data_IF_524729143018
#
_entry.id   IF_524729143018
#
_cell.length_a   1.000
_cell.length_b   1.000
_cell.length_c   1.000
_cell.angle_alpha   90.00
_cell.angle_beta   90.00
_cell.angle_gamma   90.00
#
_symmetry.space_group_name_H-M   'P 1'
#
loop_
_entity.id
_entity.type
_entity.pdbx_description
1 polymer ?
#
# COMPACT_ATOMS: atom_id res chain seq x y z
N UNK A 1 -3.24 -16.42 -11.30
CA UNK A 1 -1.87 -16.09 -10.71
C UNK A 1 -1.38 -16.79 -9.81
N UNK A 2 0.26 -16.38 -9.69
CA UNK A 2 0.94 -17.49 -8.79
C UNK A 2 0.81 -16.57 -7.20
N UNK A 3 0.71 -17.36 -6.15
CA UNK A 3 1.02 -16.92 -5.07
C UNK A 3 2.01 -16.53 -4.75
N UNK A 4 2.07 -15.42 -3.48
CA UNK A 4 3.18 -14.81 -3.39
C UNK A 4 4.78 -15.48 -2.79
N UNK A 5 5.68 -15.38 -3.51
CA UNK A 5 6.61 -16.25 -3.45
C UNK A 5 7.85 -15.60 -2.48
N UNK A 6 7.84 -14.56 -1.90
CA UNK A 6 8.59 -13.32 -1.76
C UNK A 6 8.62 -13.52 0.55
N UNK A 7 7.77 -14.46 0.61
CA UNK A 7 7.61 -14.69 2.09
C UNK A 7 9.01 -14.80 2.98
N UNK A 8 9.57 -14.49 4.12
CA UNK A 8 10.66 -13.98 4.58
C UNK A 8 10.90 -14.50 5.65
N UNK A 9 9.80 -15.71 5.99
CA UNK A 9 9.29 -16.30 7.12
C UNK A 9 9.09 -18.03 6.54
N UNK A 10 9.35 -19.00 7.17
CA UNK A 10 8.71 -20.52 6.72
C UNK A 10 8.02 -20.58 7.14
N UNK A 11 7.83 -20.34 8.21
CA UNK A 11 6.69 -20.68 8.99
C UNK A 11 5.58 -20.12 8.80
N UNK A 12 5.85 -18.72 8.05
CA UNK A 12 4.17 -17.87 7.86
C UNK A 12 3.54 -18.48 6.21
N UNK A 13 5.05 -18.49 5.43
CA UNK A 13 4.86 -19.23 4.48
C UNK A 13 4.14 -21.22 4.62
N UNK A 14 4.23 -21.32 5.38
CA UNK A 14 3.71 -22.78 5.51
C UNK A 14 2.33 -22.57 5.64
N UNK A 15 2.01 -21.64 6.99
CA UNK A 15 0.50 -21.53 7.21
C UNK A 15 -0.32 -21.07 6.17
N UNK A 16 0.31 -20.03 5.27
CA UNK A 16 -0.31 -19.41 3.97
C UNK A 16 -0.50 -21.24 3.09
N UNK A 17 0.35 -21.85 3.02
CA UNK A 17 -0.18 -22.96 1.97
C UNK A 17 -1.36 -23.84 2.74
N UNK A 18 -1.66 -23.81 4.05
CA UNK A 18 -2.07 -24.74 4.52
C UNK A 18 -3.51 -23.74 4.29
N UNK A 19 -3.88 -22.67 4.86
CA UNK A 19 -5.19 -21.75 4.68
C UNK A 19 -5.65 -21.88 3.17
N UNK A 20 -4.84 -21.46 2.70
CA UNK A 20 -4.73 -20.84 0.93
C UNK A 20 -6.04 -22.18 0.35
N UNK A 21 -5.06 -23.43 0.78
CA UNK A 21 -5.40 -24.76 -0.07
C UNK A 21 -6.76 -25.55 0.25
N UNK A 22 -6.98 -26.19 1.64
CA UNK A 22 -7.73 -26.17 2.28
C UNK A 22 -8.99 -25.45 3.14
N UNK A 23 -9.04 -23.84 3.57
CA UNK A 23 -9.35 -23.45 4.31
C UNK A 23 -10.91 -23.12 3.34
N UNK A 24 -12.14 -23.13 3.82
CA UNK A 24 -13.39 -23.01 2.93
C UNK A 24 -13.09 -20.90 2.72
N UNK A 25 -13.91 -20.67 1.59
CA UNK A 25 -13.93 -19.44 1.06
C UNK A 25 -14.84 -18.41 2.74
N UNK A 26 -15.54 -18.72 3.37
CA UNK A 26 -15.72 -17.59 4.23
C UNK A 26 -14.68 -17.36 5.42
N UNK A 27 -13.78 -18.87 5.33
CA UNK A 27 -12.80 -18.54 6.58
C UNK A 27 -11.33 -17.88 5.85
N UNK A 28 -11.19 -17.88 4.89
CA UNK A 28 -10.13 -17.38 4.02
C UNK A 28 -10.66 -16.05 4.43
N UNK A 29 -11.49 -15.50 4.09
CA UNK A 29 -12.13 -14.09 4.47
C UNK A 29 -11.85 -13.44 5.58
N UNK A 30 -12.43 -14.31 6.55
CA UNK A 30 -12.45 -13.91 7.91
C UNK A 30 -10.80 -14.05 8.77
N UNK A 31 -9.83 -15.17 7.84
CA UNK A 31 -8.43 -14.76 8.18
C UNK A 31 -7.88 -13.78 8.20
N UNK A 32 -8.01 -13.19 6.86
CA UNK A 32 -7.63 -12.08 5.93
C UNK A 32 -8.20 -10.76 6.80
N UNK A 33 -9.30 -10.22 7.73
CA UNK A 33 -9.40 -9.50 8.48
C UNK A 33 -9.01 -9.61 9.76
N UNK A 34 -8.40 -11.39 10.45
CA UNK A 34 -8.04 -11.42 11.60
C UNK A 34 -5.88 -11.23 11.40
N UNK A 35 -5.74 -10.91 10.49
CA UNK A 35 -4.27 -11.33 9.87
C UNK A 35 -4.38 -9.39 9.85
N UNK A 36 -5.00 -8.72 8.93
CA UNK A 36 -4.55 -6.99 8.86
C UNK A 36 -5.03 -6.56 10.41
N UNK A 37 -5.91 -6.95 11.42
CA UNK A 37 -5.50 -6.74 12.81
C UNK A 37 -4.54 -6.91 13.14
N UNK A 38 -4.21 -8.06 13.40
CA UNK A 38 -2.51 -8.33 13.65
C UNK A 38 -1.76 -7.44 13.11
N UNK A 39 -1.89 -7.25 12.02
CA UNK A 39 -0.51 -6.42 10.79
C UNK A 39 -0.66 -4.84 11.82
N UNK A 40 -1.75 -4.67 12.33
CA UNK A 40 -1.79 -2.70 12.95
C UNK A 40 -1.54 -3.04 14.35
N UNK A 41 -1.74 -4.14 15.27
CA UNK A 41 -0.95 -4.34 16.35
C UNK A 41 0.96 -4.59 16.63
N UNK A 42 1.33 -4.57 15.72
CA UNK A 42 2.61 -5.36 15.33
C UNK A 42 3.50 -4.16 15.66
N UNK A 43 4.28 -4.17 17.03
CA UNK A 43 4.75 -2.97 17.58
C UNK A 43 6.49 -3.12 16.83
N UNK A 44 6.92 -1.98 16.69
CA UNK A 44 8.20 -2.45 15.89
C UNK A 44 9.20 -2.66 16.80
N UNK A 45 10.39 -3.69 16.39
CA UNK A 45 11.65 -3.94 17.23
C UNK A 45 10.89 -5.22 18.16
N UNK A 46 9.74 -5.62 18.02
CA UNK A 46 9.71 -6.67 18.85
C UNK A 46 9.77 -8.27 18.26
N UNK A 47 9.88 -9.18 18.60
CA UNK A 47 9.58 -10.33 18.08
C UNK A 47 8.25 -11.01 18.77
N UNK A 48 7.81 -12.00 17.76
CA UNK A 48 6.51 -12.53 18.04
C UNK A 48 6.52 -14.07 17.93
N UNK A 49 6.41 -14.95 18.97
CA UNK A 49 5.92 -16.32 18.66
C UNK A 49 5.53 -16.80 17.77
N UNK A 50 5.43 -17.66 16.77
CA UNK A 50 4.58 -18.25 15.45
C UNK A 50 3.23 -18.84 16.03
N UNK A 51 3.38 -19.82 17.15
CA UNK A 51 1.96 -20.24 17.89
C UNK A 51 1.20 -18.51 18.33
N UNK A 52 1.61 -17.42 18.56
CA UNK A 52 1.15 -16.55 18.54
C UNK A 52 0.09 -15.99 17.55
N UNK A 53 0.99 -16.10 16.55
CA UNK A 53 0.79 -15.29 14.95
C UNK A 53 -0.51 -16.41 14.58
N UNK A 54 -0.30 -17.53 14.77
CA UNK A 54 -1.34 -18.80 14.26
C UNK A 54 -2.39 -18.89 15.07
N UNK A 55 -2.69 -18.29 16.42
CA UNK A 55 -3.73 -18.50 17.12
C UNK A 55 -4.46 -16.91 16.78
N UNK A 56 -3.77 -15.94 16.40
CA UNK A 56 -4.09 -14.44 16.41
C UNK A 56 -4.98 -14.49 14.56
N UNK A 57 -4.17 -15.20 14.00
CA UNK A 57 -5.02 -15.36 12.28
C UNK A 57 -6.07 -16.76 12.50
N UNK A 58 -5.95 -17.34 12.81
CA UNK A 58 -6.59 -18.40 12.85
C UNK A 58 -7.71 -18.70 14.22
N UNK A 59 -7.95 -18.21 14.98
CA UNK A 59 -7.81 -18.43 16.35
C UNK A 59 -7.86 -20.23 17.33
N UNK A 60 -6.69 -20.85 16.28
CA UNK A 60 -7.07 -21.89 16.67
C UNK A 60 -4.95 -22.30 17.52
N UNK A 61 -5.32 -22.48 18.28
CA UNK A 61 -3.82 -23.19 18.84
C UNK A 61 -3.66 -24.17 18.14
N UNK A 62 -1.82 -24.18 18.07
CA UNK A 62 -1.59 -25.78 17.92
C UNK A 62 -1.28 -26.58 18.83
N UNK A 63 -1.09 -27.63 19.29
CA UNK A 63 -1.12 -28.66 20.11
C UNK A 63 0.08 -28.84 20.21
N UNK A 64 1.12 -28.38 19.36
CA UNK A 64 2.86 -28.95 19.69
C UNK A 64 3.03 -27.73 19.01
N UNK A 65 3.76 -26.77 20.27
CA UNK A 65 4.78 -25.34 20.21
C UNK A 65 5.47 -25.46 19.64
N UNK A 66 6.07 -24.44 18.24
CA UNK A 66 6.46 -24.12 17.54
C UNK A 66 8.24 -23.70 18.20
N UNK A 67 8.05 -23.17 18.70
CA UNK A 67 9.23 -22.55 19.32
C UNK A 67 9.88 -21.64 18.53
N UNK A 68 9.34 -21.13 17.80
CA UNK A 68 9.90 -19.67 16.62
C UNK A 68 9.30 -18.83 16.74
N UNK A 69 10.47 -17.89 16.76
CA UNK A 69 10.06 -16.64 16.60
C UNK A 69 10.33 -15.34 15.39
N UNK A 70 9.87 -14.28 15.12
CA UNK A 70 9.73 -13.86 14.06
C UNK A 70 9.47 -12.43 14.33
N UNK A 71 10.52 -11.72 13.48
CA UNK A 71 11.02 -10.22 13.54
C UNK A 71 10.01 -9.36 13.46
N UNK A 72 9.70 -8.37 13.77
CA UNK A 72 8.59 -7.78 14.11
C UNK A 72 8.80 -7.02 11.96
N UNK A 73 9.36 -6.61 11.70
CA UNK A 73 9.85 -6.41 9.95
C UNK A 73 9.30 -7.04 8.89
N UNK A 74 10.03 -8.53 9.55
CA UNK A 74 9.28 -10.09 8.54
C UNK A 74 7.88 -10.05 8.84
N UNK A 75 7.75 -10.09 9.94
CA UNK A 75 6.06 -10.37 9.97
C UNK A 75 5.53 -9.16 9.93
N UNK A 76 5.51 -8.31 9.45
CA UNK A 76 4.73 -7.10 8.74
C UNK A 76 4.44 -7.33 7.40
N UNK A 77 6.10 -7.95 6.46
CA UNK A 77 5.86 -8.16 4.92
C UNK A 77 5.29 -9.05 5.17
N UNK A 78 5.19 -10.47 5.43
CA UNK A 78 4.59 -11.45 5.33
C UNK A 78 3.10 -11.50 5.86
N UNK A 79 3.02 -10.95 6.34
CA UNK A 79 1.71 -10.51 6.52
C UNK A 79 0.30 -9.77 5.91
N UNK A 80 1.18 -8.84 5.15
CA UNK A 80 0.56 -7.96 3.86
C UNK A 80 0.87 -9.10 3.20
N UNK A 81 1.49 -10.08 2.62
CA UNK A 81 1.14 -11.02 1.64
C UNK A 81 0.14 -12.04 1.86
N UNK A 82 0.08 -12.37 3.29
CA UNK A 82 -0.75 -13.48 3.76
C UNK A 82 -2.22 -12.47 3.34
N UNK A 83 -2.37 -11.53 3.80
CA UNK A 83 -4.11 -11.10 3.40
C UNK A 83 -3.87 -10.61 1.87
N UNK A 84 -3.09 -10.48 1.07
CA UNK A 84 -3.55 -10.49 -0.59
C UNK A 84 -3.43 -12.05 -1.05
N UNK A 85 -2.96 -13.04 -0.59
CA UNK A 85 -2.93 -13.91 -0.71
C UNK A 85 -4.50 -15.11 -0.72
N UNK A 86 -4.78 -14.79 0.89
CA UNK A 86 -6.01 -15.34 1.31
C UNK A 86 -7.16 -14.80 0.60
N UNK A 87 -7.12 -13.01 0.16
CA UNK A 87 -8.01 -12.34 -0.36
C UNK A 87 -8.00 -13.12 -1.55
N UNK A 88 -7.08 -13.12 -2.42
CA UNK A 88 -7.24 -14.14 -3.56
C UNK A 88 -8.01 -15.18 -3.99
N UNK A 89 -7.31 -16.27 -2.77
CA UNK A 89 -7.41 -17.69 -2.63
C UNK A 89 -9.01 -17.69 -2.44
N UNK A 90 -9.91 -16.66 -2.22
CA UNK A 90 -11.09 -16.59 -1.70
C UNK A 90 -11.75 -16.08 -3.37
N UNK A 91 -11.23 -16.02 -3.78
CA UNK A 91 -12.16 -15.25 -5.05
C UNK A 91 -13.20 -14.03 -4.76
N UNK A 92 -12.60 -13.18 -3.74
CA UNK A 92 -13.82 -12.74 -3.33
C UNK A 92 -14.45 -11.61 -4.31
N UNK A 93 -15.53 -11.22 -4.54
CA UNK A 93 -16.28 -10.30 -5.28
C UNK A 93 -15.97 -9.05 -4.46
N UNK A 94 -15.91 -7.62 -5.01
CA UNK A 94 -16.08 -6.04 -4.68
C UNK A 94 -17.08 -5.97 -4.12
N UNK A 95 -18.38 -6.76 -4.73
CA UNK A 95 -19.75 -6.74 -4.27
C UNK A 95 -19.86 -7.26 -2.73
N UNK A 96 -19.38 -8.48 -2.74
CA UNK A 96 -19.46 -9.16 -1.09
C UNK A 96 -18.81 -8.20 -0.65
N UNK A 97 -17.96 -7.25 -0.57
CA UNK A 97 -17.50 -6.59 0.54
C UNK A 97 -18.32 -5.02 1.31
N UNK A 98 -18.38 -5.53 2.41
CA UNK A 98 -19.70 -4.55 2.88
C UNK A 98 -19.00 -3.26 3.55
N UNK A 99 -17.97 -2.67 2.38
CA UNK A 99 -17.78 -1.49 2.75
C UNK A 99 -16.92 -1.15 1.48
N UNK A 100 -17.12 0.48 0.64
CA UNK A 100 -16.16 0.82 -0.24
C UNK A 100 -14.96 0.84 -0.18
N UNK A 101 -14.36 -0.18 -1.73
CA UNK A 101 -13.50 -0.19 -2.29
C UNK A 101 -12.89 0.47 -3.03
N UNK A 102 -11.43 1.06 -2.56
CA UNK A 102 -10.65 1.93 -3.57
C UNK A 102 -9.41 1.16 -4.57
N UNK A 103 -9.72 1.68 -5.72
CA UNK A 103 -8.65 0.88 -6.74
C UNK A 103 -7.22 1.87 -6.92
N UNK A 104 -6.42 1.59 -7.02
CA UNK A 104 -4.84 2.17 -6.65
C UNK A 104 -5.43 3.94 -7.88
N UNK A 105 -5.67 3.37 -8.90
CA UNK A 105 -5.93 4.85 -9.58
C UNK A 105 -7.13 5.73 -8.85
N UNK A 106 -7.84 5.19 -8.20
CA UNK A 106 -8.73 6.46 -7.13
C UNK A 106 -7.78 6.91 -6.28
N UNK A 107 -7.32 6.27 -5.57
CA UNK A 107 -6.27 6.15 -4.50
C UNK A 107 -5.26 7.43 -4.59
N UNK A 108 -4.55 7.41 -6.17
CA UNK A 108 -3.92 8.16 -6.78
C UNK A 108 -4.80 9.69 -6.67
N UNK A 109 -6.10 9.80 -7.46
CA UNK A 109 -6.85 10.28 -7.52
C UNK A 109 -7.14 11.39 -6.35
N UNK A 110 -7.35 10.19 -5.22
CA UNK A 110 -8.00 11.05 -4.07
C UNK A 110 -6.52 11.68 -3.07
N UNK A 111 -5.53 11.11 -3.25
CA UNK A 111 -4.50 11.82 -2.36
C UNK A 111 -3.76 12.85 -3.25
N UNK A 112 -3.78 13.12 -4.67
CA UNK A 112 -3.34 13.58 -5.55
C UNK A 112 -1.90 13.32 -5.98
N UNK A 113 -1.64 12.07 -6.02
CA UNK A 113 -0.26 11.31 -5.99
C UNK A 113 -0.06 9.97 -7.28
N UNK A 114 1.34 9.91 -7.59
CA UNK A 114 1.24 9.22 -8.54
C UNK A 114 1.15 7.39 -7.74
N UNK A 115 0.45 6.56 -8.89
CA UNK A 115 0.11 5.13 -8.64
C UNK A 115 1.80 4.58 -8.19
N UNK A 116 2.72 5.20 -8.05
CA UNK A 116 3.97 4.43 -7.86
C UNK A 116 4.08 4.76 -6.08
N UNK A 117 4.04 6.01 -5.93
CA UNK A 117 3.29 6.95 -4.34
C UNK A 117 2.51 5.78 -3.91
N UNK A 118 1.42 5.10 -4.14
CA UNK A 118 0.55 4.11 -3.51
C UNK A 118 1.05 2.81 -3.80
N UNK A 119 1.84 2.23 -4.22
CA UNK A 119 2.51 1.55 -4.47
C UNK A 119 3.66 0.94 -3.65
N UNK A 120 4.41 2.51 -3.35
CA UNK A 120 5.51 2.55 -2.13
C UNK A 120 4.74 2.51 -0.41
N UNK A 121 3.26 3.22 -0.51
CA UNK A 121 2.39 3.16 0.52
C UNK A 121 2.23 1.70 1.32
N UNK A 122 2.45 0.83 0.35
CA UNK A 122 1.70 -0.67 0.14
C UNK A 122 2.74 -1.28 0.83
N UNK A 123 4.02 -0.95 0.48
CA UNK A 123 5.10 -1.52 1.32
C UNK A 123 5.73 -0.82 2.49
N UNK A 124 5.13 0.35 3.28
CA UNK A 124 5.26 0.93 4.40
C UNK A 124 3.72 1.14 5.20
N UNK A 125 2.70 -0.03 4.94
CA UNK A 125 1.57 0.50 6.04
C UNK A 125 -0.02 0.28 5.10
N UNK A 126 0.43 0.38 3.87
CA UNK A 126 -0.89 0.47 3.43
C UNK A 126 -1.44 -0.81 2.55
N UNK A 127 -2.16 -1.73 3.42
CA UNK A 127 -2.63 -3.44 3.27
C UNK A 127 -3.87 -2.93 2.35
N UNK A 128 -3.22 -3.73 1.43
CA UNK A 128 -3.95 -4.40 -0.16
C UNK A 128 -4.76 -5.28 0.67
N UNK A 129 -5.56 -5.65 -0.62
CA UNK A 129 -6.67 -7.11 -0.56
C UNK A 129 -6.99 -7.40 -2.66
N UNK A 130 -6.35 -8.57 -3.00
CA UNK A 130 -6.78 -9.10 -4.66
C UNK A 130 -8.39 -9.53 -4.21
N UNK A 131 -9.13 -8.79 -5.04
CA UNK A 131 -10.54 -8.84 -5.55
C UNK A 131 -10.83 -8.40 -6.33
N UNK A 132 -12.46 -9.11 -6.98
CA UNK A 132 -12.49 -9.55 -8.39
C UNK A 132 -13.26 -8.20 -8.37
N UNK A 133 -12.94 -7.81 -9.83
CA UNK A 133 -13.71 -6.81 -10.12
C UNK A 133 -14.43 -6.98 -11.91
N UNK A 134 -15.53 -7.31 -11.57
CA UNK A 134 -16.00 -7.69 -12.84
C UNK A 134 -15.53 -8.99 -13.71
N UNK A 135 -15.24 -9.94 -12.89
CA UNK A 135 -14.33 -10.93 -13.72
C UNK A 135 -12.63 -11.08 -13.89
N UNK A 136 -12.24 -9.59 -13.87
CA UNK A 136 -10.82 -9.83 -13.50
C UNK A 136 -10.09 -9.32 -11.93
N UNK A 137 -9.30 -10.48 -11.50
CA UNK A 137 -8.18 -10.14 -10.36
C UNK A 137 -7.45 -8.10 -10.37
N UNK A 138 -8.03 -7.96 -9.76
CA UNK A 138 -7.18 -6.48 -8.55
C UNK A 138 -6.54 -6.28 -8.16
N UNK A 139 -5.59 -5.11 -7.43
CA UNK A 139 -5.93 -4.92 -6.06
C UNK A 139 -6.74 -3.78 -5.43
N UNK A 140 -7.16 -3.68 -4.66
CA UNK A 140 -8.21 -3.00 -3.94
C UNK A 140 -7.94 -2.59 -2.47
N UNK A 141 -8.29 -1.51 -1.90
CA UNK A 141 -7.67 -1.10 -0.54
C UNK A 141 -9.39 -0.81 0.09
N UNK A 142 -9.41 -1.52 1.01
CA UNK A 142 -10.33 -1.31 1.63
C UNK A 142 -10.68 0.25 2.54
N UNK A 143 -11.95 0.81 2.78
CA UNK A 143 -11.58 2.21 3.05
C UNK A 143 -11.37 2.48 4.27
N UNK A 144 -11.90 1.32 5.26
CA UNK A 144 -11.39 1.15 6.55
C UNK A 144 -10.00 1.12 6.57
N UNK A 145 -9.06 0.34 5.63
CA UNK A 145 -7.74 0.06 5.76
C UNK A 145 -7.02 1.58 5.21
N UNK A 146 -7.84 2.44 4.94
CA UNK A 146 -6.96 3.64 3.95
C UNK A 146 -7.05 4.63 5.09
N UNK A 147 -8.06 4.28 5.86
CA UNK A 147 -8.73 5.32 6.82
C UNK A 147 -7.24 5.24 8.32
N UNK A 148 -7.38 3.95 8.15
CA UNK A 148 -6.21 3.44 9.51
C UNK A 148 -4.72 3.72 8.86
N UNK A 149 -4.24 3.63 8.03
CA UNK A 149 -2.68 4.40 7.24
C UNK A 149 -2.78 5.48 7.04
N UNK A 150 -4.03 6.49 7.18
CA UNK A 150 -4.00 7.58 6.89
C UNK A 150 -3.31 8.39 8.47
N UNK A 151 -4.61 7.99 9.26
CA UNK A 151 -4.46 8.14 10.89
C UNK A 151 -3.09 8.21 11.34
N UNK A 152 -2.38 6.67 10.77
CA UNK A 152 -0.62 6.46 11.43
C UNK A 152 0.25 6.97 10.36
N UNK A 153 -0.50 7.78 9.36
CA UNK A 153 1.19 8.66 8.39
C UNK A 153 0.60 9.48 8.13
N UNK A 154 -0.48 10.41 8.44
CA UNK A 154 -0.17 11.67 8.22
C UNK A 154 0.48 12.50 7.84
N UNK A 155 2.04 12.44 8.16
CA UNK A 155 2.80 13.51 7.72
C UNK A 155 3.74 13.22 6.72
N UNK A 156 3.73 11.55 6.66
CA UNK A 156 4.20 11.03 4.80
C UNK A 156 3.08 11.07 3.96
N UNK A 157 1.63 11.07 4.16
CA UNK A 157 0.96 11.62 3.39
C UNK A 157 0.73 13.49 2.81
N UNK A 158 1.20 13.87 3.84
CA UNK A 158 0.85 15.25 3.17
C UNK A 158 2.42 15.76 2.61
N UNK A 159 3.29 14.86 2.77
CA UNK A 159 4.66 15.46 1.75
C UNK A 159 4.57 14.46 1.44
N UNK A 160 3.97 13.51 0.50
CA UNK A 160 3.24 12.61 -0.57
C UNK A 160 2.47 13.61 -1.75
N UNK A 161 1.76 14.07 -1.24
CA UNK A 161 1.20 15.76 -1.72
C UNK A 161 1.97 16.44 -2.30
N UNK A 162 2.27 17.07 -1.79
CA UNK A 162 3.28 17.94 -1.95
C UNK A 162 4.28 17.39 -2.98
N UNK A 163 4.43 16.24 -3.13
CA UNK A 163 5.43 16.01 -4.31
C UNK A 163 4.34 15.25 -5.33
N UNK A 164 3.45 15.67 -5.32
CA UNK A 164 2.59 15.10 -6.47
C UNK A 164 3.19 15.22 -7.61
N UNK A 165 2.32 14.43 -8.70
CA UNK A 165 2.72 14.29 -10.16
C UNK A 165 2.19 16.02 -10.28
N UNK A 166 2.99 16.78 -11.62
CA UNK A 166 2.73 17.53 -11.96
C UNK A 166 1.50 17.24 -12.62
N UNK A 167 0.04 17.86 -13.01
CA UNK A 167 -0.65 17.70 -13.87
C UNK A 167 -0.26 18.05 -15.37
N UNK A 168 -0.99 17.57 -16.76
CA UNK A 168 -0.74 17.81 -17.52
C UNK A 168 -1.13 19.64 -17.90
N UNK A 169 -1.71 20.38 -17.30
CA UNK A 169 -2.38 21.40 -17.27
C UNK A 169 -1.14 22.45 -16.37
N UNK A 170 -0.55 21.94 -15.32
CA UNK A 170 0.56 22.26 -14.65
C UNK A 170 1.92 22.27 -15.31
N UNK A 171 1.61 21.36 -15.88
CA UNK A 171 2.85 21.31 -17.00
C UNK A 171 3.05 21.80 -17.98
N UNK A 172 1.89 22.29 -18.95
CA UNK A 172 1.21 23.42 -19.49
C UNK A 172 1.52 24.77 -19.13
N UNK A 173 1.04 24.97 -18.22
CA UNK A 173 1.19 26.45 -17.57
C UNK A 173 2.88 26.37 -17.34
N UNK A 174 3.23 25.72 -16.45
CA UNK A 174 4.92 25.76 -16.48
C UNK A 174 5.65 26.26 -17.66
N UNK A 175 5.30 25.37 -18.62
CA UNK A 175 6.26 25.61 -20.14
C UNK A 175 5.49 27.21 -20.69
N UNK A 176 4.39 27.68 -20.56
CA UNK A 176 4.15 28.88 -20.74
C UNK A 176 4.63 29.97 -19.94
N UNK A 177 4.86 29.47 -18.29
CA UNK A 177 5.28 30.77 -17.59
C UNK A 177 7.12 30.57 -18.02
N UNK A 178 7.56 29.48 -18.16
CA UNK A 178 9.41 29.34 -18.10
C UNK A 178 9.23 30.22 -19.59
N UNK A 179 8.27 30.22 -20.76
CA UNK A 179 8.55 31.01 -21.87
C UNK A 179 8.33 32.54 -21.58
N UNK A 180 7.53 32.98 -20.92
CA UNK A 180 7.47 34.49 -20.54
C UNK A 180 8.50 34.83 -19.69
N UNK A 181 9.22 34.35 -18.85
CA UNK A 181 10.50 34.34 -17.87
C UNK A 181 11.80 34.80 -18.89
N UNK A 182 11.78 33.79 -19.90
CA UNK A 182 13.11 33.43 -20.72
C UNK A 182 13.15 35.10 -21.89
N UNK A 183 11.71 35.05 -22.33
CA UNK A 183 11.72 36.12 -23.38
C UNK A 183 11.83 37.56 -22.27
N UNK A 184 11.54 37.56 -20.71
CA UNK A 184 11.83 38.71 -20.03
C UNK A 184 13.55 38.84 -19.68
N UNK A 185 14.57 38.07 -20.49
CA UNK A 185 15.41 38.01 -20.11
C UNK A 185 15.98 36.91 -19.32
N UNK A 186 15.14 36.21 -18.31
CA UNK A 186 16.08 35.45 -17.05
C UNK A 186 16.64 34.00 -17.61
N UNK A 187 17.64 33.56 -16.64
CA UNK A 187 18.16 32.93 -17.03
C UNK A 187 18.03 31.33 -16.32
N UNK A 188 18.33 30.09 -17.08
CA UNK A 188 17.81 29.30 -16.87
C UNK A 188 17.72 28.84 -15.01
N UNK A 189 18.48 28.84 -14.40
CA UNK A 189 18.24 29.07 -12.79
C UNK A 189 17.38 29.93 -12.46
N UNK A 190 17.38 31.17 -13.07
CA UNK A 190 16.23 32.38 -12.66
C UNK A 190 14.79 31.67 -12.40
N UNK A 191 14.33 30.88 -13.68
CA UNK A 191 13.21 30.42 -14.49
C UNK A 191 13.52 29.29 -13.35
N UNK A 192 14.18 28.76 -12.63
CA UNK A 192 13.78 27.34 -12.21
C UNK A 192 13.34 27.86 -10.64
N UNK A 193 14.26 28.75 -10.34
CA UNK A 193 14.04 29.40 -8.64
C UNK A 193 12.51 29.95 -8.89
N UNK A 194 12.35 30.89 -9.67
CA UNK A 194 11.05 31.72 -9.68
C UNK A 194 10.10 30.66 -9.76
N UNK A 195 10.17 29.63 -10.70
CA UNK A 195 8.79 28.64 -10.92
C UNK A 195 8.92 27.40 -9.58
N UNK A 196 9.53 27.06 -9.59
CA UNK A 196 10.16 26.71 -7.85
C UNK A 196 9.18 27.23 -6.63
N UNK A 197 9.21 28.65 -6.58
CA UNK A 197 8.81 29.19 -5.67
C UNK A 197 7.04 29.10 -6.19
N UNK A 198 6.71 29.99 -7.21
CA UNK A 198 5.75 30.10 -7.56
C UNK A 198 4.81 28.75 -7.58
N UNK A 199 5.01 27.67 -8.24
CA UNK A 199 3.71 26.49 -8.22
C UNK A 199 4.90 25.78 -6.91
N UNK A 200 4.80 26.41 -5.91
CA UNK A 200 5.43 25.30 -4.74
C UNK A 200 6.26 23.76 -5.16
N UNK A 201 7.33 24.02 -6.37
CA UNK A 201 7.61 22.44 -6.57
C UNK A 201 8.92 22.62 -6.42
N UNK A 202 9.45 21.35 -6.53
CA UNK A 202 10.97 21.36 -6.02
C UNK A 202 12.01 21.64 -7.09
N UNK A 203 12.59 22.38 -7.64
CA UNK A 203 13.79 22.70 -8.53
C UNK A 203 13.92 21.82 -9.62
N UNK A 204 14.64 20.67 -8.88
CA UNK A 204 14.80 19.27 -9.26
C UNK A 204 13.56 19.24 -10.62
N UNK A 205 12.13 19.25 -10.12
CA UNK A 205 10.83 18.93 -10.99
C UNK A 205 10.89 19.96 -11.63
N UNK A 206 10.92 21.07 -11.63
CA UNK A 206 11.02 22.12 -12.83
C UNK A 206 12.05 21.57 -13.97
N UNK A 207 12.85 21.52 -13.56
CA UNK A 207 14.30 21.23 -14.65
C UNK A 207 14.29 19.90 -15.12
N UNK A 208 13.47 18.83 -14.54
CA UNK A 208 12.94 17.87 -15.07
C UNK A 208 12.08 18.13 -16.27
N UNK A 209 11.23 19.07 -16.17
CA UNK A 209 9.73 19.07 -17.18
C UNK A 209 10.33 20.78 -18.19
N UNK A 210 11.72 21.64 -17.95
CA UNK A 210 12.11 22.05 -19.23
C UNK A 210 13.09 21.83 -20.04
#
# INVERSE_FOLDING_TARGET
MAMNTQYRDIKIKELRDQLTRFAPKAKKVEQSVLAEKLYCEIEEDRTYAFDYICFRVTNYRPEQPSRHSIASADLKHDLRLLIEDLSDSADLAVDEVPEQVHTVEELSKLFNVSTKTISRWRNTGLVSRRLMFGGRKRVGFLHSSVEKFIANNREKIRRGERFSQLSEDEKSEMIERARQLVEGGASLSEVTRQLADQMNRSPETIRYTL
#
